data_IF_806838935655
#
_entry.id   IF_806838935655
#
_cell.length_a   1.000
_cell.length_b   1.000
_cell.length_c   1.000
_cell.angle_alpha   90.00
_cell.angle_beta   90.00
_cell.angle_gamma   90.00
#
_symmetry.space_group_name_H-M   'P 1'
#
loop_
_entity.id
_entity.type
_entity.pdbx_description
1 polymer ?
#
# COMPACT_ATOMS: atom_id res chain seq x y z
N UNK A 1 -1.76 -7.56 6.38
CA UNK A 1 -1.67 -8.98 6.11
C UNK A 1 -0.61 -9.05 4.71
N UNK A 2 -0.61 -7.78 3.97
CA UNK A 2 0.06 -8.10 3.05
C UNK A 2 1.70 -8.31 2.60
N UNK A 3 2.55 -8.18 3.96
CA UNK A 3 3.52 -9.05 4.14
C UNK A 3 3.68 -10.25 4.06
N UNK A 4 2.92 -11.21 4.20
CA UNK A 4 3.04 -12.30 4.02
C UNK A 4 2.12 -13.45 3.10
N UNK A 5 1.51 -12.26 1.71
CA UNK A 5 0.87 -12.62 0.88
C UNK A 5 1.42 -11.35 -0.24
N UNK A 6 1.99 -10.81 -0.19
CA UNK A 6 2.34 -9.86 -1.66
C UNK A 6 1.38 -8.96 -1.66
N UNK A 7 1.45 -8.03 -2.42
CA UNK A 7 0.39 -6.78 -2.80
C UNK A 7 -0.58 -6.97 -4.04
N UNK A 8 0.20 -7.86 -4.92
CA UNK A 8 -1.48 -8.69 -5.97
C UNK A 8 -2.48 -9.71 -4.94
N UNK A 9 -1.97 -10.22 -4.25
CA UNK A 9 -2.78 -11.07 -3.46
C UNK A 9 -3.37 -10.61 -2.04
N UNK A 10 -3.24 -9.71 -1.65
CA UNK A 10 -3.92 -8.49 -0.86
C UNK A 10 -4.58 -7.51 -1.30
N UNK A 11 -4.30 -7.33 -2.55
CA UNK A 11 -5.53 -6.15 -3.68
C UNK A 11 -6.49 -7.12 -4.35
N UNK A 12 -6.40 -8.63 -4.41
CA UNK A 12 -7.34 -9.48 -4.11
C UNK A 12 -8.68 -9.68 -3.76
N UNK A 13 -7.32 -9.72 -2.23
CA UNK A 13 -8.20 -9.97 -0.87
C UNK A 13 -8.86 -9.29 -0.60
N UNK A 14 -8.92 -8.10 -0.78
CA UNK A 14 -10.08 -6.54 -0.96
C UNK A 14 -11.12 -6.89 -1.35
N UNK A 15 -11.16 -7.55 -2.83
CA UNK A 15 -12.47 -7.93 -3.58
C UNK A 15 -13.25 -9.11 -3.11
N UNK A 16 -12.61 -10.00 -2.15
CA UNK A 16 -13.04 -10.67 -1.84
C UNK A 16 -13.66 -10.91 -0.25
N UNK A 17 -14.14 -9.53 0.61
CA UNK A 17 -14.15 -9.60 1.16
C UNK A 17 -13.07 -9.21 2.60
N UNK A 18 -11.75 -8.56 2.32
CA UNK A 18 -11.12 -7.88 3.10
C UNK A 18 -11.68 -6.89 3.36
N UNK A 19 -11.21 -6.28 4.33
CA UNK A 19 -11.76 -4.77 4.36
C UNK A 19 -10.39 -3.96 5.05
N UNK A 20 -9.71 -4.90 5.99
CA UNK A 20 -8.21 -4.09 6.51
C UNK A 20 -6.94 -4.04 5.43
N UNK A 21 -6.04 -3.56 5.42
CA UNK A 21 -4.54 -3.88 5.16
C UNK A 21 -3.84 -3.31 5.38
N UNK A 22 -2.26 -3.93 5.91
CA UNK A 22 -1.42 -3.85 6.49
C UNK A 22 -0.19 -3.95 5.69
N UNK A 23 1.15 -3.26 6.32
CA UNK A 23 2.28 -3.43 5.83
C UNK A 23 3.55 -2.48 6.00
N UNK A 24 2.74 -1.23 6.72
CA UNK A 24 3.62 0.15 6.24
C UNK A 24 4.68 0.63 7.73
N UNK A 25 4.62 -0.89 8.29
CA UNK A 25 5.08 -0.45 9.52
C UNK A 25 6.66 -0.66 9.09
N UNK A 26 7.45 0.48 8.80
CA UNK A 26 8.73 1.16 8.58
C UNK A 26 10.12 -0.53 9.74
N UNK A 27 9.30 -0.69 10.29
CA UNK A 27 10.36 -1.57 11.11
C UNK A 27 9.84 -2.92 11.19
N UNK A 28 9.14 -3.40 10.41
CA UNK A 28 8.92 -5.10 10.25
C UNK A 28 9.47 -5.84 9.77
N UNK A 29 10.86 -5.86 10.93
CA UNK A 29 11.88 -6.89 11.03
C UNK A 29 11.34 -7.75 10.94
N UNK A 30 10.64 -8.52 11.70
CA UNK A 30 10.08 -9.69 12.03
C UNK A 30 9.43 -10.06 10.77
N UNK A 31 8.50 -9.98 10.22
CA UNK A 31 8.20 -10.23 9.16
C UNK A 31 9.65 -10.56 7.61
N UNK A 32 10.42 -9.88 7.82
CA UNK A 32 11.17 -10.08 6.59
C UNK A 32 12.13 -11.16 7.11
N UNK A 33 12.14 -10.73 8.37
CA UNK A 33 13.38 -12.68 8.87
C UNK A 33 12.57 -13.67 8.56
N UNK A 34 11.06 -13.82 9.09
CA UNK A 34 10.21 -14.60 8.81
C UNK A 34 10.10 -15.25 7.44
N UNK A 35 10.98 -14.40 6.10
CA UNK A 35 10.98 -14.29 4.68
C UNK A 35 10.26 -13.75 3.91
N UNK A 36 9.09 -12.51 4.60
CA UNK A 36 8.87 -11.54 3.23
C UNK A 36 9.56 -11.39 2.74
N UNK A 37 9.47 -11.17 1.22
CA UNK A 37 10.31 -10.46 0.14
C UNK A 37 9.56 -8.63 0.07
N UNK A 38 8.54 -8.41 0.61
CA UNK A 38 8.10 -6.99 0.26
C UNK A 38 8.59 -6.14 1.14
N UNK A 39 8.80 -4.72 0.16
CA UNK A 39 9.59 -3.95 0.75
C UNK A 39 8.89 -3.35 1.80
N UNK A 40 10.26 -2.89 2.69
CA UNK A 40 9.88 -1.94 4.41
C UNK A 40 9.46 -0.47 3.97
N UNK A 41 10.20 -0.22 2.93
CA UNK A 41 9.83 1.34 2.63
C UNK A 41 8.63 1.51 1.65
N UNK A 42 7.47 0.66 2.32
CA UNK A 42 6.08 1.35 2.01
C UNK A 42 5.51 2.76 2.79
N UNK A 43 6.09 3.68 1.65
CA UNK A 43 4.98 5.06 1.65
C UNK A 43 3.37 4.97 2.02
N UNK A 44 2.89 5.54 2.31
CA UNK A 44 1.34 5.22 2.54
C UNK A 44 0.54 5.49 0.93
N UNK A 45 0.72 6.37 0.34
CA UNK A 45 0.53 6.31 -1.01
C UNK A 45 0.79 5.43 -1.65
N UNK A 46 1.26 4.29 -1.59
CA UNK A 46 1.27 2.83 -2.49
C UNK A 46 0.38 1.78 -1.95
N UNK A 47 0.28 1.60 -0.90
CA UNK A 47 -0.98 1.33 0.12
C UNK A 47 -2.91 1.96 -0.43
N UNK A 48 -2.56 2.93 -0.46
CA UNK A 48 -3.75 4.02 -0.45
C UNK A 48 -3.91 3.86 -2.26
N UNK A 49 -3.05 3.57 -2.74
CA UNK A 49 -2.66 3.25 -4.62
C UNK A 49 -3.55 1.76 -4.67
N UNK A 50 -2.88 0.46 -3.69
CA UNK A 50 -3.71 -0.63 -3.99
C UNK A 50 -5.12 -1.19 -3.80
N UNK A 51 -5.81 -0.10 -2.48
CA UNK A 51 -6.87 -0.03 -1.60
C UNK A 51 -7.88 0.70 -2.92
N UNK A 52 -7.23 1.45 -3.68
CA UNK A 52 -7.48 2.21 -5.04
C UNK A 52 -8.12 1.65 -6.09
N UNK A 53 -7.37 0.47 -6.58
CA UNK A 53 -6.91 0.01 -7.30
C UNK A 53 -8.01 -1.14 -7.43
N UNK A 54 -7.91 -1.78 -6.25
CA UNK A 54 -9.45 -2.60 -6.10
C UNK A 54 -10.74 -2.68 -6.04
N UNK A 55 -10.81 -0.95 -6.16
CA UNK A 55 -12.38 -0.37 -6.47
C UNK A 55 -12.61 0.33 -4.68
N UNK A 56 -11.77 0.19 -4.05
CA UNK A 56 -12.11 0.50 -2.51
C UNK A 56 -11.66 2.18 -2.65
N UNK A 57 -12.21 2.64 -1.34
CA UNK A 57 -11.59 3.60 -0.67
C UNK A 57 -10.92 4.02 0.45
N UNK A 58 -9.70 4.42 -0.02
CA UNK A 58 -8.66 4.16 1.34
C UNK A 58 -9.12 5.23 2.42
N UNK A 59 -9.11 4.59 3.62
CA UNK A 59 -9.52 5.24 5.14
C UNK A 59 -8.13 4.54 6.02
N UNK A 60 -8.02 5.69 6.63
CA UNK A 60 -6.97 5.34 7.61
C UNK A 60 -7.65 5.28 9.31
N UNK A 61 -7.82 3.72 9.81
CA UNK A 61 -8.21 3.62 11.25
C UNK A 61 -7.44 3.42 12.31
N UNK A 62 -7.76 4.01 13.66
CA UNK A 62 -7.28 4.00 14.69
C UNK A 62 -6.90 2.45 14.89
N UNK A 63 -6.20 2.19 15.93
CA UNK A 63 -6.15 1.15 16.98
C UNK A 63 -6.80 -0.02 17.10
N UNK A 64 -8.56 0.92 17.37
CA UNK A 64 -8.99 0.02 17.86
C UNK A 64 -10.53 0.32 16.91
N UNK A 65 -10.14 -0.09 15.77
CA UNK A 65 -11.47 0.76 14.76
C UNK A 65 -12.67 1.06 15.21
N UNK A 66 -12.56 2.56 15.89
CA UNK A 66 -13.50 3.09 16.32
C UNK A 66 -13.51 4.76 15.58
N UNK A 67 -12.42 4.99 14.81
CA UNK A 67 -12.39 5.81 14.31
C UNK A 67 -11.36 5.84 12.98
N UNK A 68 -12.29 6.66 11.60
CA UNK A 68 -12.06 6.66 10.55
C UNK A 68 -12.02 7.88 9.79
N UNK A 69 -10.77 8.20 9.17
CA UNK A 69 -9.68 9.27 8.31
C UNK A 69 -9.83 9.08 7.14
N UNK A 70 -10.38 9.61 5.88
CA UNK A 70 -10.63 9.52 4.46
C UNK A 70 -8.56 9.60 4.32
N UNK A 71 -7.82 8.94 3.78
CA UNK A 71 -6.73 9.24 3.03
C UNK A 71 -6.38 9.55 1.43
N UNK A 72 -6.31 10.64 1.67
CA UNK A 72 -6.03 11.74 0.02
C UNK A 72 -4.44 11.21 -0.32
N UNK A 73 -4.29 10.15 -0.91
CA UNK A 73 -2.39 10.58 -1.42
C UNK A 73 -2.58 11.70 -2.55
N UNK A 74 -0.56 12.08 -1.66
CA UNK A 74 -0.64 13.53 -2.47
C UNK A 74 -0.33 13.11 -3.98
N UNK A 75 -0.98 14.34 -4.53
CA UNK A 75 -0.74 14.02 -6.23
C UNK A 75 1.04 14.25 -6.36
N UNK A 76 1.24 12.97 -7.04
CA UNK A 76 2.73 12.73 -7.49
C UNK A 76 3.12 13.73 -8.57
N UNK A 77 3.92 14.40 -8.47
CA UNK A 77 4.44 15.01 -9.73
C UNK A 77 4.92 14.24 -10.50
N UNK A 78 4.48 14.71 -12.05
CA UNK A 78 4.97 13.93 -12.85
C UNK A 78 6.35 14.14 -12.95
N UNK A 79 7.32 12.85 -13.12
CA UNK A 79 8.66 13.53 -13.83
C UNK A 79 8.80 13.90 -14.96
N UNK A 80 9.59 15.23 -15.19
CA UNK A 80 10.17 15.57 -15.63
C UNK A 80 10.91 14.87 -16.71
N UNK A 81 9.64 14.48 -17.64
CA UNK A 81 11.19 13.04 -18.90
C UNK A 81 12.40 14.29 -19.55
N UNK A 82 13.48 13.87 -19.09
CA UNK A 82 14.60 14.64 -19.96
C UNK A 82 14.06 14.06 -21.58
N UNK A 83 14.35 14.81 -22.55
CA UNK A 83 14.34 14.75 -24.31
C UNK A 83 15.35 12.92 -24.31
N UNK A 84 14.57 12.19 -24.57
CA UNK A 84 15.61 11.09 -25.34
C UNK A 84 16.60 11.66 -26.19
N UNK A 85 17.73 10.87 -26.46
CA UNK A 85 18.21 11.51 -27.36
C UNK A 85 18.14 10.56 -28.58
N UNK A 86 17.43 10.76 -29.98
CA UNK A 86 18.09 10.31 -31.00
C UNK A 86 18.34 10.23 -32.07
N UNK A 87 18.88 9.06 -32.37
CA UNK A 87 20.23 9.18 -33.51
C UNK A 87 19.92 9.81 -34.61
#
# INVERSE_FOLDING_TARGET
>A
YRMNIGDQLAELALQFGADDIDGTVQKESIMHLAGSTAPLDHDRTKLARLIKDAGCHPVQRNTTYTQFTKYTPPKIKPRRVLPMATE
#
